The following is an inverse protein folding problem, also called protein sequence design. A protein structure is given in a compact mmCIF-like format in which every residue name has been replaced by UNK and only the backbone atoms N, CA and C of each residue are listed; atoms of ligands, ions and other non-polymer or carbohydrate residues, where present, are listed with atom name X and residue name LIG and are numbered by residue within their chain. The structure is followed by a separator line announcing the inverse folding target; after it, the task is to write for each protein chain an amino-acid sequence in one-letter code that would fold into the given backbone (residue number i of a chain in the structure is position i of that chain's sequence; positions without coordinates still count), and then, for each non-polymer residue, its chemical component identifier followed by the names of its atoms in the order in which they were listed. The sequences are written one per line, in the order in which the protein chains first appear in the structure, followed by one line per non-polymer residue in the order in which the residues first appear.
data_IF_608219392563
#
_entry.id   IF_608219392563
#
_cell.length_a   1.000
_cell.length_b   1.000
_cell.length_c   1.000
_cell.angle_alpha   90.00
_cell.angle_beta   90.00
_cell.angle_gamma   90.00
#
_symmetry.space_group_name_H-M   'P 1'
#
loop_
_entity.id
_entity.type
_entity.pdbx_description
1 polymer ?
#
# COMPACT_ATOMS: atom_id res chain seq x y z
N UNK A 1 1.48 -14.31 -22.65
CA UNK A 1 2.12 -12.95 -22.78
C UNK A 1 3.46 -12.85 -22.06
N UNK A 2 4.34 -12.26 -22.51
CA UNK A 2 5.49 -11.46 -22.07
C UNK A 2 5.92 -10.05 -22.50
N UNK A 3 6.84 -9.30 -21.43
CA UNK A 3 7.03 -8.09 -21.66
C UNK A 3 8.28 -7.77 -20.56
N UNK A 4 8.93 -7.01 -21.30
CA UNK A 4 10.66 -6.36 -20.22
C UNK A 4 10.53 -4.99 -20.45
N UNK A 5 11.06 -4.35 -20.09
CA UNK A 5 11.01 -3.18 -19.55
C UNK A 5 12.10 -2.70 -18.83
N UNK A 6 12.65 -1.18 -19.01
CA UNK A 6 14.09 -0.49 -18.74
C UNK A 6 12.99 0.99 -17.97
N UNK A 7 13.41 1.18 -16.66
CA UNK A 7 12.83 2.69 -16.25
C UNK A 7 13.56 3.40 -15.66
N UNK A 8 13.49 4.37 -15.32
CA UNK A 8 14.19 5.70 -14.13
C UNK A 8 13.39 6.12 -13.65
N UNK A 9 13.50 6.64 -12.15
CA UNK A 9 12.90 7.84 -11.80
C UNK A 9 13.72 8.95 -10.99
N UNK A 10 13.52 9.97 -11.90
CA UNK A 10 14.49 10.78 -10.94
C UNK A 10 13.72 11.55 -9.79
N UNK A 11 14.40 11.83 -8.67
CA UNK A 11 14.00 12.71 -7.07
C UNK A 11 13.41 14.17 -7.68
N UNK A 12 11.73 13.85 -7.12
CA UNK A 12 11.03 15.08 -7.22
C UNK A 12 11.90 16.11 -6.40
N UNK A 13 11.68 17.61 -7.00
CA UNK A 13 11.98 18.92 -6.29
C UNK A 13 11.59 18.84 -4.79
N UNK A 14 10.63 18.41 -4.19
CA UNK A 14 10.48 18.15 -2.69
C UNK A 14 11.63 17.36 -2.18
N UNK A 15 11.82 16.14 -2.44
CA UNK A 15 12.55 15.34 -2.40
C UNK A 15 14.21 15.68 -2.19
N UNK A 16 14.44 16.61 -2.98
CA UNK A 16 16.05 17.06 -3.09
C UNK A 16 16.38 18.61 -2.07
N UNK A 17 15.18 19.59 -2.43
CA UNK A 17 15.37 20.74 -1.85
C UNK A 17 14.39 21.23 -0.82
N UNK A 18 12.95 20.58 -0.56
CA UNK A 18 12.12 20.74 0.52
C UNK A 18 11.84 20.29 1.90
N UNK A 19 12.54 21.21 2.70
CA UNK A 19 12.19 20.45 3.89
C UNK A 19 11.17 21.06 4.69
N UNK A 20 10.61 20.51 5.53
CA UNK A 20 9.19 20.67 6.39
C UNK A 20 8.92 19.34 7.56
N UNK A 21 7.68 20.22 7.85
CA UNK A 21 7.14 19.72 9.61
C UNK A 21 5.98 19.13 9.30
N UNK A 22 6.03 17.64 9.87
CA UNK A 22 4.93 17.02 9.64
C UNK A 22 4.25 16.76 10.65
N UNK A 23 3.18 17.16 11.54
CA UNK A 23 2.72 16.69 12.72
C UNK A 23 3.98 16.50 14.18
N UNK A 24 4.92 18.19 13.65
CA UNK A 24 6.05 17.49 14.64
C UNK A 24 7.29 17.03 14.09
N UNK A 25 7.21 16.13 13.12
CA UNK A 25 8.53 15.61 12.72
C UNK A 25 8.89 15.92 11.76
N UNK A 26 10.67 16.72 11.43
CA UNK A 26 10.79 16.95 10.63
C UNK A 26 10.98 16.59 9.76
N UNK A 27 10.79 16.28 7.72
CA UNK A 27 11.50 16.05 6.92
C UNK A 27 12.63 17.04 6.11
N UNK A 28 13.22 16.01 6.44
CA UNK A 28 14.77 16.72 5.72
C UNK A 28 14.78 16.71 3.93
N UNK A 29 15.24 17.91 3.39
CA UNK A 29 15.29 17.86 1.99
C UNK A 29 17.09 17.17 1.80
N UNK A 30 16.90 15.99 0.48
CA UNK A 30 18.07 15.71 0.14
C UNK A 30 18.61 15.91 -0.94
N UNK A 31 19.55 17.10 -1.56
CA UNK A 31 20.52 17.41 -2.89
C UNK A 31 20.94 16.53 -3.46
N UNK A 32 21.19 15.27 -3.05
CA UNK A 32 22.40 14.57 -3.10
C UNK A 32 22.06 13.30 -3.91
N UNK A 33 20.67 12.91 -3.64
CA UNK A 33 20.02 11.95 -4.41
C UNK A 33 20.07 11.78 -5.31
N UNK A 34 20.51 10.26 -5.73
CA UNK A 34 20.83 9.70 -7.16
C UNK A 34 19.49 9.64 -7.97
N UNK A 35 19.46 9.12 -9.25
CA UNK A 35 18.03 8.61 -9.74
C UNK A 35 17.94 7.44 -9.86
N UNK A 36 16.99 6.42 -9.13
CA UNK A 36 16.55 5.16 -9.20
C UNK A 36 16.10 4.89 -10.28
N UNK A 37 17.22 3.58 -10.78
CA UNK A 37 17.02 3.22 -11.97
C UNK A 37 16.64 1.81 -11.94
N UNK A 38 15.97 1.09 -12.82
CA UNK A 38 15.66 -0.36 -12.93
C UNK A 38 15.24 -1.09 -13.81
N UNK A 39 14.77 -2.15 -14.05
CA UNK A 39 14.07 -3.23 -14.69
C UNK A 39 12.79 -4.27 -14.76
N UNK A 40 12.07 -4.42 -15.28
CA UNK A 40 10.99 -5.60 -15.01
C UNK A 40 10.91 -5.94 -16.26
N UNK A 41 10.47 -7.44 -15.73
CA UNK A 41 9.92 -8.83 -16.68
C UNK A 41 8.63 -9.37 -16.20
N UNK A 42 7.97 -9.78 -16.95
CA UNK A 42 6.58 -10.49 -16.92
C UNK A 42 6.84 -10.98 -17.63
N UNK A 43 5.45 -12.36 -17.58
CA UNK A 43 5.49 -13.83 -18.04
C UNK A 43 3.61 -14.07 -17.64
N UNK A 44 3.11 -14.26 -18.30
CA UNK A 44 1.33 -14.11 -17.81
C UNK A 44 0.35 -14.98 -19.35
N UNK A 45 -0.34 -15.54 -18.55
CA UNK A 45 -1.63 -16.46 -19.34
C UNK A 45 -2.65 -15.78 -19.30
N UNK A 46 -3.62 -15.49 -20.15
CA UNK A 46 -4.81 -15.10 -19.96
C UNK A 46 -5.93 -15.75 -21.06
N UNK A 47 -6.34 -16.42 -20.04
CA UNK A 47 -7.77 -17.36 -20.48
C UNK A 47 -9.43 -16.64 -20.75
N UNK A 48 -9.88 -16.48 -21.58
CA UNK A 48 -11.12 -16.61 -21.84
C UNK A 48 -12.00 -17.32 -21.59
N UNK A 49 -13.15 -17.11 -20.67
CA UNK A 49 -13.66 -17.75 -19.91
C UNK A 49 -15.13 -17.38 -20.57
N UNK A 50 -16.03 -18.41 -20.92
CA UNK A 50 -17.68 -18.40 -21.29
C UNK A 50 -18.51 -19.38 -20.82
N UNK A 51 -19.83 -18.66 -19.83
CA UNK A 51 -20.47 -19.88 -18.96
C UNK A 51 -21.97 -18.83 -19.17
N UNK A 52 -22.66 -19.37 -20.50
CA UNK A 52 -23.67 -19.37 -21.00
C UNK A 52 -23.57 -18.03 -21.42
N UNK A 53 -24.32 -16.64 -21.57
CA UNK A 53 -23.86 -15.57 -21.78
C UNK A 53 -22.80 -14.71 -21.16
N UNK A 54 -22.37 -15.18 -19.74
CA UNK A 54 -21.72 -14.44 -19.25
C UNK A 54 -20.38 -14.59 -19.70
N UNK A 55 -19.51 -13.58 -20.29
CA UNK A 55 -18.07 -13.68 -21.14
C UNK A 55 -16.96 -12.94 -19.66
N UNK A 56 -15.61 -13.78 -19.66
CA UNK A 56 -15.08 -12.86 -18.89
C UNK A 56 -13.63 -13.59 -19.37
N UNK A 57 -12.33 -13.15 -18.29
CA UNK A 57 -11.31 -14.09 -18.64
C UNK A 57 -9.88 -14.04 -17.32
N UNK A 58 -9.61 -14.88 -16.64
CA UNK A 58 -8.95 -15.08 -15.65
C UNK A 58 -7.45 -14.92 -16.08
N UNK A 59 -6.69 -14.30 -15.56
CA UNK A 59 -5.34 -13.44 -15.85
C UNK A 59 -4.35 -13.67 -15.01
N UNK A 60 -2.91 -14.81 -15.34
CA UNK A 60 -2.41 -14.80 -14.42
C UNK A 60 -0.62 -14.66 -15.17
N UNK A 61 -0.01 -13.88 -14.12
CA UNK A 61 1.06 -13.43 -14.13
C UNK A 61 1.92 -13.62 -13.16
N UNK A 62 3.40 -14.24 -13.62
CA UNK A 62 4.64 -13.76 -12.74
C UNK A 62 5.49 -12.52 -13.41
N UNK A 63 6.12 -11.81 -12.16
CA UNK A 63 6.92 -10.98 -12.30
C UNK A 63 8.29 -11.13 -11.61
N UNK A 64 9.40 -9.76 -12.20
CA UNK A 64 10.31 -9.72 -11.12
C UNK A 64 10.61 -7.84 -11.72
N UNK A 65 10.85 -7.37 -10.93
CA UNK A 65 11.45 -6.05 -11.02
C UNK A 65 12.59 -5.88 -10.17
N UNK A 66 13.57 -5.45 -10.89
CA UNK A 66 15.11 -4.99 -10.00
C UNK A 66 15.36 -3.32 -10.34
N UNK A 67 15.79 -2.75 -9.04
CA UNK A 67 15.76 -1.33 -8.86
C UNK A 67 17.22 -0.94 -8.26
N UNK A 68 17.76 -0.49 -8.99
CA UNK A 68 18.98 0.49 -8.21
C UNK A 68 19.40 1.18 -8.21
N UNK A 69 19.59 1.68 -6.70
CA UNK A 69 19.53 3.42 -6.05
C UNK A 69 18.39 3.39 -5.59
N UNK A 70 17.28 2.38 -5.01
CA UNK A 70 16.01 2.98 -4.85
C UNK A 70 16.08 3.80 -3.63
N UNK A 71 14.77 4.61 -3.88
CA UNK A 71 14.58 5.74 -3.06
C UNK A 71 13.77 5.74 -2.04
N UNK A 72 13.78 5.62 -0.90
CA UNK A 72 13.12 5.41 0.64
C UNK A 72 13.15 6.60 1.70
N UNK A 73 12.26 6.66 1.97
CA UNK A 73 12.07 7.60 3.50
C UNK A 73 12.63 6.98 4.43
N UNK A 74 13.82 7.24 5.38
CA UNK A 74 14.72 6.82 6.42
C UNK A 74 14.46 7.65 7.66
N UNK A 75 14.33 7.04 8.52
CA UNK A 75 14.64 8.20 9.92
C UNK A 75 15.77 7.96 10.57
N UNK A 76 16.18 9.42 11.10
CA UNK A 76 17.54 9.34 11.30
C UNK A 76 17.50 10.65 11.67
N UNK A 77 19.05 11.06 12.78
CA UNK A 77 19.17 12.58 13.05
C UNK A 77 19.86 13.25 11.75
N UNK A 78 19.43 13.78 11.31
CA UNK A 78 19.45 14.47 9.81
C UNK A 78 20.18 16.46 10.37
N UNK A 79 19.27 16.74 11.34
CA UNK A 79 19.67 18.26 12.38
C UNK A 79 20.69 18.30 12.89
N UNK A 80 20.96 18.98 13.26
CA UNK A 80 21.96 19.90 13.83
C UNK A 80 21.10 19.18 15.65
N UNK A 81 21.28 18.66 16.60
CA UNK A 81 20.82 18.05 17.97
C UNK A 81 20.38 19.74 18.90
N UNK A 82 21.48 20.38 18.56
CA UNK A 82 21.42 21.77 19.61
C UNK A 82 20.40 22.85 19.11
N UNK A 83 20.72 22.97 17.86
CA UNK A 83 19.26 23.92 16.85
C UNK A 83 18.15 23.45 16.13
N UNK A 84 17.81 22.16 16.21
CA UNK A 84 17.01 21.78 15.64
C UNK A 84 15.56 20.85 16.29
N UNK A 85 14.41 21.14 16.02
CA UNK A 85 13.17 20.66 16.81
C UNK A 85 13.55 18.89 17.19
N UNK A 86 12.74 18.41 17.95
CA UNK A 86 13.58 16.89 18.24
C UNK A 86 14.77 16.31 18.11
N UNK A 87 15.93 17.34 18.29
CA UNK A 87 17.42 16.75 18.22
C UNK A 87 18.14 16.78 17.19
N UNK A 88 17.07 17.54 15.77
CA UNK A 88 17.22 17.07 14.39
C UNK A 88 16.99 16.01 14.07
N UNK A 89 16.27 15.02 14.95
CA UNK A 89 15.19 13.56 14.40
C UNK A 89 14.53 13.83 13.18
N UNK A 90 14.37 12.91 12.57
CA UNK A 90 13.21 13.04 11.06
C UNK A 90 13.35 12.37 10.11
N UNK A 91 12.36 12.65 8.84
CA UNK A 91 12.82 11.83 7.83
C UNK A 91 13.29 12.35 7.10
N UNK A 92 14.42 11.53 6.07
CA UNK A 92 15.30 12.01 4.87
C UNK A 92 14.62 10.73 4.30
N UNK A 93 14.26 11.58 2.74
CA UNK A 93 14.86 10.47 1.20
C UNK A 93 16.12 9.88 0.97
N UNK A 94 16.84 9.00 1.11
CA UNK A 94 18.07 8.43 0.73
C UNK A 94 18.06 6.96 -0.19
N UNK A 95 19.04 7.12 -1.16
CA UNK A 95 18.98 6.04 -1.99
C UNK A 95 19.92 4.55 -1.00
N UNK A 96 18.34 3.44 -1.23
CA UNK A 96 19.04 2.09 -0.14
C UNK A 96 20.02 1.16 -0.79
N UNK A 97 20.33 1.30 -2.03
CA UNK A 97 20.64 0.33 -2.82
C UNK A 97 20.23 -0.62 -3.68
N UNK A 98 20.45 -1.94 -4.04
CA UNK A 98 19.78 -2.40 -5.23
C UNK A 98 18.65 -3.32 -4.00
N UNK A 99 17.12 -3.34 -4.60
CA UNK A 99 16.00 -4.06 -4.21
C UNK A 99 15.86 -4.84 -5.32
N UNK A 100 14.69 -5.85 -4.81
CA UNK A 100 14.28 -6.91 -6.26
C UNK A 100 12.69 -7.10 -5.26
N UNK A 101 12.08 -7.05 -6.28
CA UNK A 101 9.90 -7.05 -6.19
C UNK A 101 9.98 -8.61 -7.08
N UNK A 102 9.56 -9.77 -6.47
CA UNK A 102 8.85 -10.45 -7.47
C UNK A 102 7.69 -11.21 -6.54
N UNK A 103 7.19 -11.68 -7.80
CA UNK A 103 5.50 -12.05 -7.35
C UNK A 103 4.99 -12.70 -8.45
N UNK A 104 3.49 -12.89 -7.85
CA UNK A 104 2.28 -13.15 -8.90
C UNK A 104 1.31 -12.65 -8.65
N UNK A 105 0.33 -11.91 -10.13
CA UNK A 105 -0.54 -11.55 -9.84
C UNK A 105 -2.03 -12.67 -10.88
N UNK A 106 -2.91 -12.33 -10.03
CA UNK A 106 -4.29 -13.25 -10.63
C UNK A 106 -5.26 -12.28 -10.45
N UNK A 107 -5.72 -12.36 -11.90
CA UNK A 107 -7.24 -11.33 -12.29
C UNK A 107 -8.01 -12.03 -12.31
N UNK A 108 -9.40 -11.67 -12.44
CA UNK A 108 -10.69 -11.96 -12.88
C UNK A 108 -11.54 -10.52 -13.27
N UNK A 109 -11.91 -10.80 -14.42
CA UNK A 109 -13.15 -9.69 -15.08
C UNK A 109 -13.94 -10.35 -15.58
N UNK A 110 -15.40 -10.22 -15.93
CA UNK A 110 -16.24 -10.58 -16.75
C UNK A 110 -17.82 -10.05 -16.30
N UNK A 111 -18.52 -10.05 -17.60
CA UNK A 111 -19.64 -9.63 -17.41
C UNK A 111 -20.76 -10.68 -18.18
N UNK A 112 -21.88 -10.67 -17.96
CA UNK A 112 -23.06 -11.03 -18.83
C UNK A 112 -24.03 -11.25 -17.68
N UNK A 113 -25.15 -12.10 -18.54
CA UNK A 113 -26.54 -13.31 -18.38
C UNK A 113 -25.88 -14.91 -18.09
N UNK A 114 -26.17 -14.72 -16.51
CA UNK A 114 -26.34 -16.04 -16.01
C UNK A 114 -27.59 -17.22 -16.71
N UNK A 115 -28.32 -16.19 -16.38
CA UNK A 115 -29.95 -16.74 -16.94
C UNK A 115 -30.57 -15.82 -17.38
N UNK A 116 -32.10 -15.77 -17.55
CA UNK A 116 -32.83 -14.62 -18.16
C UNK A 116 -33.18 -13.44 -17.23
N UNK A 117 -33.02 -13.26 -15.90
CA UNK A 117 -33.31 -12.67 -14.75
C UNK A 117 -31.87 -12.25 -14.04
N UNK A 118 -30.80 -12.49 -14.26
CA UNK A 118 -29.71 -12.50 -13.49
C UNK A 118 -28.78 -12.29 -14.24
N UNK A 119 -27.95 -10.95 -14.32
CA UNK A 119 -26.49 -10.44 -14.73
C UNK A 119 -25.84 -10.60 -13.93
N UNK A 120 -24.71 -10.75 -14.37
CA UNK A 120 -23.51 -10.59 -13.27
C UNK A 120 -22.22 -9.68 -13.77
N UNK A 121 -22.26 -9.05 -12.80
CA UNK A 121 -20.30 -7.99 -13.14
C UNK A 121 -19.71 -8.44 -12.19
N UNK A 122 -18.64 -9.24 -12.59
CA UNK A 122 -17.05 -9.33 -11.73
C UNK A 122 -15.92 -8.82 -11.60
N UNK A 123 -15.32 -8.49 -11.09
CA UNK A 123 -13.66 -7.68 -11.24
C UNK A 123 -12.87 -8.36 -10.06
N UNK A 124 -11.82 -8.60 -10.14
CA UNK A 124 -11.10 -9.23 -8.61
C UNK A 124 -9.67 -9.39 -9.15
N UNK A 125 -8.89 -9.02 -8.08
CA UNK A 125 -7.52 -9.11 -8.41
C UNK A 125 -6.77 -9.70 -6.79
N UNK A 126 -5.99 -10.36 -7.33
CA UNK A 126 -4.50 -10.80 -6.05
C UNK A 126 -3.37 -10.40 -6.67
N UNK A 127 -2.47 -10.16 -5.85
CA UNK A 127 -1.16 -9.75 -5.73
C UNK A 127 -0.24 -10.46 -4.93
N UNK A 128 0.35 -11.47 -4.81
CA UNK A 128 1.93 -11.77 -3.74
C UNK A 128 2.46 -11.25 -4.42
N UNK A 129 3.36 -10.20 -3.31
CA UNK A 129 4.89 -9.96 -4.05
C UNK A 129 6.03 -10.12 -2.70
N UNK A 130 6.88 -10.43 -3.27
CA UNK A 130 8.42 -10.63 -2.16
C UNK A 130 9.40 -9.58 -2.44
N UNK A 131 9.04 -8.45 -1.65
CA UNK A 131 9.76 -6.82 -2.24
C UNK A 131 11.20 -6.88 -0.90
N UNK A 132 11.82 -7.48 -1.25
CA UNK A 132 13.95 -7.18 -0.70
C UNK A 132 14.90 -6.44 -1.24
N UNK A 133 15.90 -5.63 -0.08
CA UNK A 133 16.53 -5.33 -0.14
C UNK A 133 17.55 -6.40 -0.19
N UNK A 134 18.54 -6.24 -1.44
CA UNK A 134 19.58 -7.76 -1.71
C UNK A 134 20.68 -7.45 -0.83
N UNK A 135 20.97 -6.15 -0.55
CA UNK A 135 22.55 -6.29 1.05
C UNK A 135 22.51 -5.19 1.96
N UNK A 136 20.79 -5.87 3.17
CA UNK A 136 20.70 -4.99 4.54
C UNK A 136 21.47 -4.76 5.33
N UNK A 137 22.37 -5.53 4.80
CA UNK A 137 23.80 -4.88 6.01
C UNK A 137 24.77 -3.87 5.62
N UNK A 138 24.59 -3.90 3.49
CA UNK A 138 25.55 -2.67 3.37
C UNK A 138 24.85 -1.08 4.24
N UNK A 139 25.83 -0.20 4.31
CA UNK A 139 25.96 1.00 4.78
C UNK A 139 24.91 2.02 3.43
N UNK A 140 24.09 2.28 3.49
CA UNK A 140 23.27 3.02 2.58
C UNK A 140 23.71 4.69 2.55
N UNK A 141 23.90 5.41 3.91
CA UNK A 141 23.77 6.66 4.19
C UNK A 141 24.17 6.49 5.40
N UNK A 142 24.94 8.02 5.78
CA UNK A 142 25.09 8.30 7.08
C UNK A 142 24.38 9.32 7.96
N UNK A 143 23.89 8.73 8.97
CA UNK A 143 23.30 10.37 9.72
C UNK A 143 24.43 11.53 10.67
N UNK A 144 23.91 12.30 11.27
CA UNK A 144 24.60 12.87 12.02
C UNK A 144 25.07 12.56 13.66
N UNK A 145 24.57 11.85 14.01
CA UNK A 145 24.86 11.08 14.76
C UNK A 145 23.67 10.03 15.35
N UNK A 146 23.66 9.40 16.38
CA UNK A 146 22.83 8.29 16.36
C UNK A 146 22.19 8.18 17.92
N UNK A 147 21.33 7.28 17.38
CA UNK A 147 19.67 7.54 18.13
C UNK A 147 19.78 6.00 18.81
N UNK A 148 19.02 6.32 20.31
CA UNK A 148 19.11 5.00 21.04
C UNK A 148 17.59 4.67 21.04
N UNK A 149 17.23 2.99 20.14
CA UNK A 149 16.17 2.81 19.81
C UNK A 149 16.29 1.19 20.68
N UNK A 150 14.79 1.03 21.38
CA UNK A 150 14.83 -0.42 22.00
C UNK A 150 16.53 -0.89 22.78
N UNK A 151 17.19 -0.16 23.36
CA UNK A 151 18.29 -0.56 23.53
C UNK A 151 19.21 -0.71 22.84
N UNK A 152 19.17 -0.76 21.25
CA UNK A 152 20.02 -0.85 20.71
C UNK A 152 20.76 0.65 20.10
N UNK A 153 22.11 1.43 20.02
CA UNK A 153 22.68 2.64 19.34
C UNK A 153 22.09 2.23 17.86
N UNK A 154 21.83 3.13 16.81
CA UNK A 154 21.23 2.84 15.96
C UNK A 154 21.84 4.17 15.02
N UNK A 155 23.13 4.50 13.92
CA UNK A 155 23.74 5.48 12.96
C UNK A 155 24.98 5.45 14.06
N UNK A 156 26.08 6.31 13.02
CA UNK A 156 25.94 7.19 12.02
C UNK A 156 25.58 6.23 10.92
N UNK A 157 26.41 4.91 11.16
CA UNK A 157 25.99 4.64 9.59
C UNK A 157 24.62 3.34 9.69
N UNK A 158 24.19 4.10 8.62
CA UNK A 158 22.56 3.37 8.49
C UNK A 158 23.01 2.23 7.20
N UNK A 159 22.27 1.43 7.72
CA UNK A 159 22.16 -0.22 6.88
C UNK A 159 20.40 -0.39 6.61
N UNK A 160 20.32 -1.23 5.97
CA UNK A 160 18.80 -1.56 6.22
C UNK A 160 18.37 -2.48 7.22
N UNK A 161 19.42 -3.55 7.59
CA UNK A 161 19.29 -4.54 8.99
C UNK A 161 19.11 -3.52 10.31
N UNK A 162 19.56 -2.66 10.65
CA UNK A 162 19.68 -1.46 11.60
C UNK A 162 18.48 -0.36 11.75
N UNK A 163 18.00 -0.49 10.58
CA UNK A 163 16.98 0.79 10.21
C UNK A 163 15.58 0.50 10.34
N UNK A 164 15.06 -0.67 10.16
CA UNK A 164 14.43 -1.48 9.46
C UNK A 164 13.42 -2.79 11.22
N UNK A 165 12.41 -2.65 11.64
CA UNK A 165 11.09 -3.66 12.19
C UNK A 165 11.58 -4.93 11.75
N UNK A 166 11.96 -5.16 10.04
CA UNK A 166 12.16 -6.85 9.88
C UNK A 166 12.94 -6.40 8.34
N UNK A 167 14.15 -6.53 8.77
CA UNK A 167 15.54 -6.50 7.27
C UNK A 167 15.24 -7.61 6.14
N UNK A 168 14.16 -8.61 6.54
CA UNK A 168 13.94 -9.39 5.31
C UNK A 168 13.08 -9.10 4.35
N UNK A 169 11.86 -8.05 4.47
CA UNK A 169 11.29 -7.13 3.02
C UNK A 169 11.27 -5.61 3.37
N UNK A 170 11.12 -5.12 2.02
CA UNK A 170 11.12 -3.71 2.00
C UNK A 170 10.27 -2.93 3.40
N UNK A 171 10.86 -1.77 3.78
CA UNK A 171 9.31 -1.07 4.64
C UNK A 171 8.14 -0.86 3.76
N UNK A 172 7.18 -0.86 4.52
CA UNK A 172 5.91 -0.33 3.72
C UNK A 172 4.91 -0.78 2.87
N UNK A 173 5.17 -2.10 2.71
CA UNK A 173 4.89 -2.96 1.81
C UNK A 173 3.96 -4.45 2.27
N UNK A 174 3.27 -4.50 1.31
CA UNK A 174 2.10 -5.87 1.64
C UNK A 174 2.28 -6.55 0.87
N UNK A 175 2.55 -8.12 1.19
CA UNK A 175 3.12 -8.84 0.70
C UNK A 175 1.68 -9.72 -0.14
N UNK A 176 0.77 -9.78 0.58
CA UNK A 176 -0.64 -9.91 -0.07
C UNK A 176 -2.07 -8.81 -0.04
N UNK A 177 -2.13 -8.90 -1.57
CA UNK A 177 -3.22 -7.53 -1.42
C UNK A 177 -4.30 -8.71 -2.42
N UNK A 178 -5.48 -8.26 -2.04
CA UNK A 178 -7.08 -8.58 -2.63
C UNK A 178 -7.81 -8.14 -2.76
N UNK A 179 -8.43 -7.66 -3.74
CA UNK A 179 -10.03 -7.32 -3.79
C UNK A 179 -10.62 -7.96 -5.03
N UNK A 180 -12.01 -8.44 -4.73
CA UNK A 180 -12.73 -8.64 -5.53
C UNK A 180 -14.12 -7.49 -5.35
N UNK A 181 -15.05 -7.39 -6.32
CA UNK A 181 -16.12 -6.07 -6.47
C UNK A 181 -16.97 -7.17 -7.36
N UNK A 182 -18.29 -7.83 -6.73
CA UNK A 182 -19.12 -8.39 -7.75
C UNK A 182 -20.75 -7.32 -7.35
N UNK A 183 -21.37 -7.32 -8.50
CA UNK A 183 -22.51 -6.42 -8.86
C UNK A 183 -23.58 -7.78 -9.45
N UNK A 184 -24.55 -7.54 -9.00
CA UNK A 184 -25.45 -8.76 -9.38
C UNK A 184 -26.76 -7.75 -10.10
N UNK A 185 -27.32 -7.87 -10.67
CA UNK A 185 -28.43 -6.97 -11.71
C UNK A 185 -29.77 -7.80 -11.95
N UNK A 186 -30.71 -8.18 -10.89
CA UNK A 186 -31.80 -9.40 -10.70
C UNK A 186 -33.37 -8.39 -11.25
N UNK A 187 -33.64 -8.50 -12.44
CA UNK A 187 -34.84 -8.35 -13.35
C UNK A 187 -35.15 -7.30 -13.99
N UNK A 188 -33.42 -6.79 -14.31
CA UNK A 188 -32.79 -5.30 -14.70
C UNK A 188 -33.05 -4.57 -13.95
N UNK A 189 -34.15 -4.67 -12.22
CA UNK A 189 -34.24 -3.69 -11.64
C UNK A 189 -33.67 -3.44 -10.22
N UNK A 190 -33.35 -4.38 -9.63
CA UNK A 190 -32.75 -4.81 -8.56
C UNK A 190 -31.32 -4.88 -8.83
N UNK A 191 -30.23 -4.22 -8.16
CA UNK A 191 -28.79 -4.34 -8.20
C UNK A 191 -28.13 -4.13 -6.51
N UNK A 192 -27.83 -5.60 -6.58
CA UNK A 192 -26.98 -5.90 -5.10
C UNK A 192 -25.21 -5.84 -5.48
N UNK A 193 -24.65 -5.22 -5.46
CA UNK A 193 -22.88 -5.02 -4.74
C UNK A 193 -22.54 -5.70 -3.83
N UNK A 194 -21.32 -5.95 -4.01
CA UNK A 194 -20.64 -6.50 -2.96
C UNK A 194 -19.21 -6.25 -3.29
N UNK A 195 -18.28 -5.26 -2.05
CA UNK A 195 -17.02 -5.17 -2.99
C UNK A 195 -15.97 -5.99 -0.96
N UNK A 196 -14.89 -6.65 -1.61
CA UNK A 196 -13.93 -7.56 -0.13
C UNK A 196 -12.92 -7.10 -0.66
N UNK A 197 -12.03 -6.63 0.15
CA UNK A 197 -10.60 -5.68 -0.05
C UNK A 197 -9.62 -6.76 1.11
N UNK A 198 -8.52 -7.23 0.85
CA UNK A 198 -7.73 -7.24 1.65
C UNK A 198 -6.64 -6.91 1.51
N UNK A 199 -6.17 -6.58 2.66
CA UNK A 199 -4.14 -6.15 3.04
C UNK A 199 -3.74 -6.92 4.10
N UNK A 200 -2.39 -7.34 3.21
CA UNK A 200 -1.69 -8.24 4.88
C UNK A 200 -1.27 -7.31 5.82
N UNK A 201 -0.87 -7.67 7.06
CA UNK A 201 -0.09 -6.65 7.51
C UNK A 201 1.23 -5.95 6.79
N UNK A 202 1.90 -5.24 7.23
CA UNK A 202 2.86 -4.35 7.47
C UNK A 202 3.61 -4.60 8.02
N UNK A 203 4.49 -5.82 7.77
CA UNK A 203 5.62 -6.16 8.69
C UNK A 203 6.78 -5.59 8.80
N UNK A 204 7.15 -4.55 7.89
CA UNK A 204 8.50 -4.08 8.07
C UNK A 204 7.78 -2.42 8.07
N UNK A 205 8.38 -1.85 8.94
CA UNK A 205 8.46 -0.42 9.12
C UNK A 205 9.72 0.27 9.21
N UNK A 206 10.03 1.70 9.59
CA UNK A 206 10.95 1.90 10.22
C UNK A 206 11.16 1.73 11.58
N UNK A 207 12.25 1.41 12.02
CA UNK A 207 12.37 0.65 13.72
C UNK A 207 11.73 1.82 14.72
N UNK A 208 12.27 2.98 14.65
CA UNK A 208 11.73 3.84 15.56
C UNK A 208 10.34 3.92 15.93
N UNK A 209 9.36 3.57 14.97
CA UNK A 209 7.97 3.01 15.66
C UNK A 209 7.73 1.82 15.81
N UNK A 210 8.19 1.54 16.40
CA UNK A 210 8.63 -0.49 17.21
C UNK A 210 8.98 0.08 18.69
N UNK A 211 9.84 1.28 18.68
CA UNK A 211 9.87 1.90 19.90
C UNK A 211 9.34 2.12 20.94
N UNK A 212 9.32 1.55 22.47
CA UNK A 212 8.09 2.05 23.05
C UNK A 212 8.25 3.46 23.86
N UNK A 213 9.60 4.17 24.14
CA UNK A 213 9.14 5.71 24.27
C UNK A 213 8.69 6.73 23.51
N UNK A 214 9.36 6.39 22.01
CA UNK A 214 9.47 7.09 20.95
C UNK A 214 7.80 7.20 20.48
N UNK A 215 7.08 6.03 20.49
CA UNK A 215 5.58 5.97 20.37
C UNK A 215 4.69 6.25 21.49
N UNK A 216 4.73 6.62 22.49
CA UNK A 216 4.43 7.36 23.71
C UNK A 216 4.05 8.82 23.56
N UNK A 217 5.51 9.24 23.33
CA UNK A 217 5.97 11.11 22.75
C UNK A 217 5.68 11.11 21.37
N UNK A 218 6.35 10.40 20.16
CA UNK A 218 5.67 10.83 18.92
C UNK A 218 4.35 10.95 18.74
N UNK A 219 3.99 9.40 18.71
CA UNK A 219 2.70 8.79 17.69
C UNK A 219 2.39 7.74 18.23
N UNK A 220 1.40 8.23 19.42
CA UNK A 220 0.92 7.19 20.49
C UNK A 220 -0.59 6.07 19.60
N UNK A 221 -0.46 4.96 20.19
CA UNK A 221 -0.93 3.60 19.93
C UNK A 221 -1.05 2.67 18.51
N UNK A 222 0.54 3.34 18.01
CA UNK A 222 1.06 2.74 16.67
C UNK A 222 1.06 1.29 17.17
N UNK A 223 2.32 1.06 18.40
CA UNK A 223 2.40 -0.66 18.44
C UNK A 223 0.91 -1.41 19.00
N UNK A 224 -0.07 -0.92 19.72
CA UNK A 224 -1.43 -1.16 20.24
C UNK A 224 -2.22 -1.50 18.34
N UNK A 225 -1.68 -0.68 17.80
CA UNK A 225 -2.42 -0.84 16.75
C UNK A 225 -2.23 -1.83 15.95
N UNK A 226 -0.64 -2.20 15.43
CA UNK A 226 -0.16 -3.16 15.15
C UNK A 226 -0.54 -4.78 15.77
N UNK A 227 -0.19 -4.67 17.15
CA UNK A 227 -0.39 -5.84 17.79
C UNK A 227 -2.09 -6.56 17.67
N UNK A 228 -3.17 -5.54 17.15
CA UNK A 228 -4.65 -5.80 17.77
C UNK A 228 -4.47 -6.09 15.76
N UNK A 229 -3.74 -5.85 15.23
CA UNK A 229 -4.65 -5.80 13.45
C UNK A 229 -3.06 -6.57 12.53
N UNK A 230 -2.70 -7.57 13.25
CA UNK A 230 -1.17 -8.52 13.12
C UNK A 230 -1.93 -9.33 11.96
N UNK A 231 -2.95 -9.54 11.93
CA UNK A 231 -3.81 -10.62 10.61
C UNK A 231 -3.96 -10.16 9.12
N UNK A 232 -3.52 -8.52 9.58
CA UNK A 232 -4.05 -7.79 8.25
C UNK A 232 -5.51 -6.87 8.30
N UNK A 233 -5.84 -6.84 6.80
CA UNK A 233 -7.03 -5.80 7.18
C UNK A 233 -8.54 -6.61 6.42
N UNK A 234 -9.54 -7.00 6.14
CA UNK A 234 -10.46 -7.37 5.61
C UNK A 234 -11.82 -6.21 5.79
N UNK A 235 -11.82 -5.97 4.64
CA UNK A 235 -12.99 -4.89 4.70
C UNK A 235 -14.03 -4.92 3.86
N UNK A 236 -14.93 -5.02 4.25
CA UNK A 236 -16.60 -5.57 3.58
C UNK A 236 -17.18 -4.33 3.15
N UNK A 237 -17.71 -3.67 1.68
CA UNK A 237 -18.65 -3.35 1.02
C UNK A 237 -19.69 -3.63 0.90
N UNK A 238 -21.04 -2.82 0.99
CA UNK A 238 -22.24 -3.59 0.14
C UNK A 238 -23.34 -2.31 -0.89
N UNK A 239 -23.91 -2.50 -1.24
CA UNK A 239 -24.35 -1.38 -2.24
C UNK A 239 -25.82 -2.22 -2.35
N UNK A 240 -27.12 -2.03 -2.31
CA UNK A 240 -28.28 -1.92 -2.70
C UNK A 240 -28.83 -1.01 -3.84
N UNK A 241 -29.18 -0.92 -5.11
CA UNK A 241 -29.93 -0.56 -6.01
C UNK A 241 -31.12 -0.53 -6.15
N UNK A 242 -32.43 0.16 -6.93
CA UNK A 242 -33.39 0.10 -7.44
C UNK A 242 -33.58 1.13 -8.20
N UNK A 243 -33.38 0.39 -9.71
CA UNK A 243 -33.97 1.48 -11.06
C UNK A 243 -35.40 1.69 -10.68
N UNK A 244 -35.70 3.03 -10.05
CA UNK A 244 -37.13 3.27 -10.14
C UNK A 244 -37.80 3.72 -11.35
N UNK A 245 -37.03 4.13 -12.91
CA UNK A 245 -37.46 3.75 -14.20
C UNK A 245 -36.63 3.85 -14.91
N UNK A 246 -36.50 4.40 -16.32
CA UNK A 246 -35.05 4.12 -16.95
C UNK A 246 -34.11 5.33 -16.88
N UNK A 247 -34.37 6.82 -16.32
CA UNK A 247 -33.82 7.81 -16.11
C UNK A 247 -33.42 7.71 -14.99
N UNK A 248 -33.81 7.29 -13.77
CA UNK A 248 -33.72 7.33 -12.04
C UNK A 248 -33.61 5.85 -11.39
N UNK A 249 -32.33 6.12 -11.09
CA UNK A 249 -32.04 4.90 -10.03
C UNK A 249 -31.29 5.46 -8.20
N UNK A 250 -31.72 5.39 -7.44
CA UNK A 250 -32.12 5.27 -6.38
C UNK A 250 -31.03 3.81 -5.60
N UNK A 251 -29.89 4.19 -4.70
CA UNK A 251 -28.84 3.45 -4.50
C UNK A 251 -28.76 4.03 -2.57
N UNK A 252 -28.41 2.94 -1.80
CA UNK A 252 -28.00 2.64 -0.52
C UNK A 252 -26.38 2.39 -0.66
N UNK A 253 -25.42 3.26 -0.45
CA UNK A 253 -24.19 2.30 -0.10
C UNK A 253 -23.79 2.36 1.50
N UNK A 254 -22.81 0.80 1.75
CA UNK A 254 -22.45 0.92 3.09
C UNK A 254 -20.76 0.49 3.01
N UNK A 255 -20.27 1.05 3.09
CA UNK A 255 -18.44 1.06 2.93
C UNK A 255 -18.38 0.77 4.35
N UNK A 256 -17.20 -0.37 4.77
CA UNK A 256 -16.91 -1.02 5.67
C UNK A 256 -17.73 -1.52 6.53
N UNK A 257 -18.26 -2.09 6.43
CA UNK A 257 -19.99 -2.68 7.05
C UNK A 257 -19.94 -2.84 8.55
N UNK A 258 -18.62 -3.82 8.69
CA UNK A 258 -18.36 -4.48 9.75
C UNK A 258 -17.39 -3.19 11.00
N UNK A 259 -17.49 -1.68 10.50
CA UNK A 259 -16.68 -0.39 10.85
C UNK A 259 -15.36 -1.27 11.44
N UNK A 260 -14.58 -2.18 10.58
CA UNK A 260 -13.58 -2.34 11.23
C UNK A 260 -12.25 -0.70 11.09
N UNK A 261 -11.55 -0.95 12.60
CA UNK A 261 -10.94 -0.43 12.49
C UNK A 261 -9.56 -0.38 11.56
N UNK A 262 -9.09 0.58 10.83
CA UNK A 262 -7.95 -0.04 9.78
C UNK A 262 -6.60 1.12 9.93
N UNK A 263 -5.46 1.24 9.68
CA UNK A 263 -4.23 1.62 9.00
C UNK A 263 -3.74 1.24 7.59
N UNK A 264 -3.77 2.09 6.41
CA UNK A 264 -3.32 1.64 5.50
C UNK A 264 -1.51 1.86 6.07
N UNK A 265 -1.06 2.45 6.90
CA UNK A 265 0.25 2.77 7.31
C UNK A 265 0.40 3.45 9.01
N UNK A 266 1.56 3.24 9.15
CA UNK A 266 1.58 3.94 10.46
C UNK A 266 0.54 5.11 10.81
N UNK A 267 0.09 5.56 11.44
CA UNK A 267 -0.48 6.56 11.96
C UNK A 267 -1.72 7.31 10.49
N UNK A 268 -1.67 6.15 9.40
CA UNK A 268 -2.70 6.61 8.93
C UNK A 268 -4.32 5.54 8.59
N UNK A 269 -4.40 6.79 9.72
CA UNK A 269 -6.27 6.06 10.00
C UNK A 269 -6.88 6.27 9.22
N UNK A 270 -7.69 4.85 8.28
CA UNK A 270 -8.96 4.65 7.26
C UNK A 270 -10.13 4.92 8.08
N UNK A 271 -10.91 5.50 6.80
CA UNK A 271 -12.64 5.77 7.43
C UNK A 271 -13.18 4.37 7.80
N UNK A 272 -13.70 4.75 8.66
CA UNK A 272 -15.13 3.93 10.04
C UNK A 272 -16.07 3.54 8.86
N UNK A 273 -17.42 3.44 9.44
CA UNK A 273 -18.19 2.81 8.27
C UNK A 273 -19.17 4.07 7.49
N UNK A 274 -19.10 3.98 6.70
CA UNK A 274 -20.18 5.57 5.92
C UNK A 274 -21.27 4.77 5.40
N UNK A 275 -22.37 5.34 5.56
CA UNK A 275 -23.41 5.06 4.56
C UNK A 275 -23.92 6.42 4.51
N UNK A 276 -24.27 6.23 2.35
CA UNK A 276 -24.42 7.26 1.72
C UNK A 276 -25.66 6.56 0.71
N UNK A 277 -26.53 7.51 0.79
CA UNK A 277 -27.68 7.39 -0.40
C UNK A 277 -27.42 8.55 -1.50
N UNK A 278 -27.55 7.37 -2.56
CA UNK A 278 -27.38 8.44 -3.98
C UNK A 278 -28.88 7.92 -4.91
N UNK A 279 -28.91 8.88 -5.26
CA UNK A 279 -30.11 9.20 -6.22
C UNK A 279 -29.14 10.33 -7.96
N UNK A 280 -29.24 8.95 -8.69
CA UNK A 280 -28.77 8.72 -10.41
C UNK A 280 -29.72 9.39 -11.19
N UNK A 281 -28.99 10.48 -11.57
CA UNK A 281 -30.81 10.88 -12.71
C UNK A 281 -29.73 11.35 -14.02
N UNK A 282 -30.55 10.43 -15.07
CA UNK A 282 -29.63 10.60 -16.55
C UNK A 282 -30.94 12.06 -16.86
N UNK A 283 -30.21 12.71 -17.29
CA UNK A 283 -30.76 13.57 -18.25
C UNK A 283 -30.14 13.89 -19.82
#
# INVERSE_FOLDING_TARGET
RTSWGQGYRFPSMAELFVSTNASGIEIYANPELKPETGWSAELGIKQAVQINKWVGFIDVAAFIMKYYDMMEFTFGQWGDPLTMPLYGLGFKSVNIGETQISGIELSVNGQGKINNDLIINLIGGYTYMNPIVMNPDEVYTESIGQILINGELIGPELTYSNSSSDPSILKYRYQHIAKIDAEFIINEDYILGTSVRYNDFMRNIDKVFTDEWLNQELIPGINEAREKFSNGDLIFDIRAGYNLNEDAKLSLIVNNIFNREYMSRPADMRPQRTIALQLSLKI
#
